data_IF_974602359487
#
_entry.id   IF_974602359487
#
_cell.length_a   1.000
_cell.length_b   1.000
_cell.length_c   1.000
_cell.angle_alpha   90.00
_cell.angle_beta   90.00
_cell.angle_gamma   90.00
#
_symmetry.space_group_name_H-M   'P 1'
#
loop_
_entity.id
_entity.type
_entity.pdbx_description
1 polymer ?
#
# COMPACT_ATOMS: atom_id res chain seq x y z
N UNK A 1 16.75 -20.95 1.15
CA UNK A 1 16.33 -20.88 -0.35
C UNK A 1 16.36 -19.05 -0.17
N UNK A 2 16.89 -19.02 -1.97
CA UNK A 2 16.76 -17.74 -2.28
C UNK A 2 15.26 -17.10 -2.82
N UNK A 3 15.13 -16.14 -2.32
CA UNK A 3 13.46 -15.78 -2.39
C UNK A 3 13.68 -14.27 -3.66
N UNK A 4 13.52 -14.72 -5.11
CA UNK A 4 13.97 -13.71 -5.63
C UNK A 4 12.56 -13.03 -6.23
N UNK A 5 13.02 -11.79 -5.93
CA UNK A 5 11.32 -10.70 -6.41
C UNK A 5 11.85 -10.15 -7.94
N UNK A 6 11.26 -10.98 -9.23
CA UNK A 6 11.20 -10.44 -10.84
C UNK A 6 11.03 -9.34 -10.67
N UNK A 7 11.56 -8.50 -12.13
CA UNK A 7 11.23 -7.60 -12.76
C UNK A 7 9.97 -8.02 -13.48
N UNK A 8 8.86 -7.40 -13.32
CA UNK A 8 7.52 -7.57 -13.54
C UNK A 8 6.83 -8.41 -12.50
N UNK A 9 7.28 -8.74 -11.58
CA UNK A 9 5.82 -9.69 -10.42
C UNK A 9 5.41 -8.58 -9.90
N UNK A 10 3.82 -8.79 -9.95
CA UNK A 10 2.25 -7.84 -9.72
C UNK A 10 1.97 -9.01 -8.95
N UNK A 11 1.08 -7.92 -7.92
CA UNK A 11 0.32 -8.31 -6.89
C UNK A 11 -0.77 -7.44 -6.47
N UNK A 12 -1.20 -7.78 -5.17
CA UNK A 12 -1.59 -6.71 -4.16
C UNK A 12 -0.61 -6.71 -3.27
N UNK A 13 -1.06 -5.57 -2.46
CA UNK A 13 0.19 -5.16 -1.32
C UNK A 13 -0.04 -6.58 -0.06
N UNK A 14 -0.83 -6.62 0.07
CA UNK A 14 -1.44 -7.87 1.07
C UNK A 14 -0.69 -8.94 0.60
N UNK A 15 -0.77 -9.61 -0.89
CA UNK A 15 0.12 -10.83 -0.99
C UNK A 15 1.39 -10.82 -1.27
N UNK A 16 2.36 -9.92 -1.07
CA UNK A 16 3.62 -9.29 -1.08
C UNK A 16 4.10 -9.43 0.61
N UNK A 17 2.89 -8.64 1.52
CA UNK A 17 3.29 -8.75 2.95
C UNK A 17 3.44 -10.36 3.31
N UNK A 18 2.41 -11.10 2.41
CA UNK A 18 2.26 -12.48 3.36
C UNK A 18 3.75 -13.45 2.49
N UNK A 19 3.52 -13.22 1.45
CA UNK A 19 4.76 -14.04 0.77
C UNK A 19 6.18 -13.49 1.11
N UNK A 20 6.94 -12.71 1.14
CA UNK A 20 8.01 -11.79 1.07
C UNK A 20 8.10 -11.19 3.26
N UNK A 21 9.57 -11.04 3.68
CA UNK A 21 9.35 -10.77 4.08
C UNK A 21 9.90 -9.11 4.53
N UNK A 22 9.25 -8.68 5.38
CA UNK A 22 9.45 -7.08 6.04
C UNK A 22 10.61 -6.18 5.44
N UNK A 23 11.36 -7.21 6.35
CA UNK A 23 12.85 -6.68 5.44
C UNK A 23 13.60 -7.01 4.30
N UNK A 24 13.20 -7.82 3.48
CA UNK A 24 13.30 -8.02 2.07
C UNK A 24 12.57 -6.91 1.09
N UNK A 25 11.45 -6.76 1.79
CA UNK A 25 10.13 -5.78 0.85
C UNK A 25 10.93 -4.08 1.27
N UNK A 26 11.58 -3.69 2.50
CA UNK A 26 12.50 -2.68 2.60
C UNK A 26 13.64 -2.60 1.85
N UNK A 27 14.00 -3.44 1.50
CA UNK A 27 15.74 -3.50 1.02
C UNK A 27 15.16 -3.23 -0.40
N UNK A 28 13.80 -3.96 -1.03
CA UNK A 28 13.42 -3.73 -2.26
C UNK A 28 12.73 -2.39 -2.81
N UNK A 29 12.79 -1.54 -1.64
CA UNK A 29 12.18 0.09 -1.93
C UNK A 29 10.25 0.15 -1.48
N UNK A 30 9.93 -0.94 -0.58
CA UNK A 30 8.55 -0.79 -0.02
C UNK A 30 9.18 -0.69 1.51
N UNK A 31 8.70 0.63 2.33
CA UNK A 31 9.01 0.92 3.17
C UNK A 31 8.00 0.71 3.89
N UNK A 32 7.14 0.11 5.23
CA UNK A 32 6.98 0.41 6.06
C UNK A 32 6.73 1.02 7.19
N UNK A 33 5.91 2.33 7.30
CA UNK A 33 5.78 3.21 8.67
C UNK A 33 5.66 2.59 9.58
N UNK A 34 6.63 2.73 10.40
CA UNK A 34 5.61 2.33 12.17
C UNK A 34 4.64 3.57 12.54
N UNK A 35 3.66 2.48 12.97
CA UNK A 35 2.55 3.29 13.15
C UNK A 35 2.24 3.67 15.07
N UNK A 36 3.63 3.71 15.50
CA UNK A 36 3.54 4.47 16.94
C UNK A 36 4.22 6.09 16.15
N UNK A 37 4.70 6.07 15.29
CA UNK A 37 5.39 7.10 14.61
C UNK A 37 4.37 8.18 13.78
N UNK A 38 3.41 7.30 13.10
CA UNK A 38 2.81 7.80 11.93
C UNK A 38 1.12 7.61 12.58
N UNK A 39 0.83 7.26 13.36
CA UNK A 39 -0.98 7.32 13.63
C UNK A 39 -2.08 6.39 12.34
N UNK A 40 -0.90 6.00 11.77
CA UNK A 40 -1.84 5.04 10.80
C UNK A 40 -1.23 3.57 10.82
N UNK A 41 -2.52 2.69 10.54
CA UNK A 41 -1.89 1.35 11.57
C UNK A 41 -1.60 0.50 10.05
N UNK A 42 -1.75 1.00 9.02
CA UNK A 42 -1.58 -0.11 7.60
C UNK A 42 -0.42 0.52 6.15
N UNK A 43 -0.03 1.88 6.32
CA UNK A 43 0.70 2.49 5.22
C UNK A 43 2.07 1.79 5.41
N UNK A 44 2.46 2.14 3.88
CA UNK A 44 3.50 1.52 3.17
C UNK A 44 4.11 2.71 2.38
N UNK A 45 5.06 3.12 2.88
CA UNK A 45 5.76 4.18 1.15
C UNK A 45 6.89 3.39 0.04
N UNK A 46 5.86 3.40 -1.05
CA UNK A 46 5.85 2.56 -1.97
C UNK A 46 7.17 3.86 -2.93
N UNK A 47 8.49 3.24 -2.75
CA UNK A 47 9.14 4.28 -3.99
C UNK A 47 8.82 3.85 -5.18
N UNK A 48 8.42 4.57 -6.11
CA UNK A 48 8.11 5.12 -7.44
C UNK A 48 8.69 5.84 -8.34
N UNK A 49 8.88 6.39 -9.44
CA UNK A 49 9.75 6.97 -10.38
C UNK A 49 9.52 8.58 -10.08
N UNK A 50 8.39 8.36 -9.70
CA UNK A 50 8.18 10.31 -9.18
C UNK A 50 8.22 10.10 -7.46
N UNK A 51 8.98 9.25 -7.14
CA UNK A 51 9.69 9.58 -5.41
C UNK A 51 8.83 8.85 -4.43
N UNK A 52 8.41 8.59 -3.35
CA UNK A 52 7.63 8.10 -2.45
C UNK A 52 5.99 8.47 -2.35
N UNK A 53 5.14 7.48 -2.91
CA UNK A 53 3.81 7.35 -2.32
C UNK A 53 3.74 6.52 -1.49
N UNK A 54 2.47 6.85 -0.85
CA UNK A 54 1.88 5.64 0.54
C UNK A 54 1.11 5.15 -0.27
N UNK A 55 1.04 3.85 -0.04
CA UNK A 55 -0.23 2.44 -0.40
C UNK A 55 -1.13 2.15 1.32
N UNK A 56 -2.39 2.58 1.19
CA UNK A 56 -2.99 2.57 2.49
C UNK A 56 -4.04 1.37 1.99
N UNK A 57 -4.19 0.78 1.19
CA UNK A 57 -5.27 -0.19 1.04
C UNK A 57 -4.24 -1.72 0.58
N UNK A 58 -4.82 -2.43 1.38
CA UNK A 58 -4.73 -3.75 1.00
C UNK A 58 -4.90 -4.94 -0.50
N UNK A 59 -5.66 -4.20 -1.04
CA UNK A 59 -5.93 -4.07 -2.32
C UNK A 59 -4.90 -3.53 -3.32
N UNK A 60 -4.16 -2.30 -2.75
CA UNK A 60 -3.24 -1.50 -4.14
C UNK A 60 -2.65 -2.23 -4.65
N UNK A 61 -2.49 -2.39 -6.07
CA UNK A 61 -1.98 -2.87 -6.81
C UNK A 61 -0.11 -2.81 -7.21
N UNK A 62 0.62 -3.32 -6.71
CA UNK A 62 2.13 -3.16 -7.13
C UNK A 62 2.58 -4.03 -8.01
N UNK A 63 3.31 -3.31 -8.75
CA UNK A 63 4.44 -3.87 -9.90
C UNK A 63 5.56 -3.84 -9.84
N UNK A 64 6.45 -5.05 -9.21
CA UNK A 64 7.90 -4.44 -9.11
C UNK A 64 9.03 -3.96 -10.29
N UNK A 65 9.31 -3.07 -10.51
CA UNK A 65 9.77 -2.49 -11.82
C UNK A 65 11.15 -2.61 -12.31
N UNK A 66 12.09 -3.17 -11.17
CA UNK A 66 13.52 -3.17 -10.40
C UNK A 66 14.22 -2.19 -9.96
N UNK A 67 15.52 -2.36 -9.40
CA UNK A 67 16.05 -1.52 -9.02
C UNK A 67 15.13 -0.69 -7.59
N UNK A 68 14.66 -1.48 -6.96
CA UNK A 68 13.83 -0.88 -5.92
C UNK A 68 12.50 0.37 -6.23
N UNK A 69 12.41 0.07 -7.70
CA UNK A 69 10.96 0.97 -8.16
C UNK A 69 9.91 -0.33 -8.19
N UNK A 70 8.85 0.53 -8.18
CA UNK A 70 7.43 0.18 -8.24
C UNK A 70 6.94 1.12 -9.23
N UNK A 71 5.57 0.50 -9.80
CA UNK A 71 4.40 1.25 -10.16
C UNK A 71 3.51 0.49 -9.41
N UNK A 72 2.34 1.64 -8.20
CA UNK A 72 1.37 1.21 -7.78
C UNK A 72 0.49 1.76 -8.26
N UNK A 73 -0.78 0.94 -8.24
CA UNK A 73 -2.30 1.31 -8.57
C UNK A 73 -3.03 1.34 -7.41
N UNK A 74 -3.73 2.26 -7.24
CA UNK A 74 -4.94 2.37 -6.22
C UNK A 74 -5.93 1.07 -6.44
N UNK A 75 -6.41 0.44 -6.04
CA UNK A 75 -7.35 -0.21 -5.92
C UNK A 75 -8.85 0.59 -6.07
N UNK A 76 -9.71 0.15 -7.49
CA UNK A 76 -10.94 1.17 -7.05
C UNK A 76 -11.31 0.98 -6.39
N UNK A 77 -11.91 2.08 -5.23
CA UNK A 77 -13.04 2.40 -4.53
C UNK A 77 -13.80 1.52 -4.83
N UNK A 78 -14.64 0.64 -4.13
CA UNK A 78 -15.62 0.40 -4.50
C UNK A 78 -16.43 1.20 -4.25
N UNK A 79 -17.18 1.56 -5.48
CA UNK A 79 -18.08 2.50 -5.19
C UNK A 79 -19.24 2.72 -4.08
N UNK A 80 -19.12 3.19 -2.57
CA UNK A 80 -19.51 4.28 -1.77
C UNK A 80 -20.92 3.91 -2.41
N UNK A 81 -21.85 2.87 -1.85
CA UNK A 81 -23.28 3.46 -1.90
C UNK A 81 -23.41 4.62 -1.39
N UNK A 82 -24.50 5.15 -1.97
CA UNK A 82 -24.87 6.47 -1.96
C UNK A 82 -25.28 7.01 0.09
N UNK A 83 -25.64 6.01 0.05
CA UNK A 83 -25.95 6.24 1.99
C UNK A 83 -24.56 6.19 2.19
N UNK A 84 -23.82 5.61 2.15
CA UNK A 84 -22.30 5.79 3.20
C UNK A 84 -21.66 6.39 2.73
N UNK A 85 -22.11 7.40 1.29
CA UNK A 85 -21.05 9.14 1.33
C UNK A 85 -22.00 9.46 2.40
N UNK A 86 -23.26 9.43 2.53
CA UNK A 86 -24.47 10.35 3.16
C UNK A 86 -23.88 10.82 4.68
N UNK A 87 -23.68 9.04 5.32
CA UNK A 87 -23.33 9.43 7.03
C UNK A 87 -21.87 9.63 7.24
N UNK A 88 -21.01 9.57 6.38
CA UNK A 88 -19.86 10.25 6.21
C UNK A 88 -19.70 11.53 5.89
N UNK A 89 -20.70 12.37 5.41
CA UNK A 89 -20.15 13.46 4.97
C UNK A 89 -21.79 14.61 6.17
N UNK A 90 -21.93 13.86 6.82
CA UNK A 90 -22.49 13.87 8.22
C UNK A 90 -21.16 14.73 9.37
N UNK A 91 -21.61 15.72 9.89
CA UNK A 91 -20.18 16.14 10.83
C UNK A 91 -20.56 15.10 12.21
N UNK A 92 -19.84 14.69 12.72
CA UNK A 92 -20.35 14.10 14.58
C UNK A 92 -20.83 14.98 14.81
N UNK A 93 -22.02 14.90 15.67
CA UNK A 93 -23.32 15.72 16.37
C UNK A 93 -22.07 15.77 17.97
N UNK A 94 -21.72 16.96 18.10
CA UNK A 94 -20.77 16.70 19.46
C UNK A 94 -21.92 16.17 20.49
N UNK A 95 -21.57 15.66 21.29
CA UNK A 95 -22.16 14.85 22.21
C UNK A 95 -22.17 16.07 23.60
#
# INVERSE_FOLDING_TARGET
>A
MAIELKIGTRGTREEFEDTYTRSFLEDNGLLKFDPRKFAVNCVWGVHTKYGYMCSFSFDDILTYMGDGTWDLRVAKETELTDEEKKVLSEPDKEF
#
